data_IF_017370356323
#
_entry.id   IF_017370356323
#
_cell.length_a   1.000
_cell.length_b   1.000
_cell.length_c   1.000
_cell.angle_alpha   90.00
_cell.angle_beta   90.00
_cell.angle_gamma   90.00
#
_symmetry.space_group_name_H-M   'P 1'
#
loop_
_entity.id
_entity.type
_entity.pdbx_description
1 polymer ?
#
# COMPACT_ATOMS: atom_id res chain seq x y z
N UNK A 1 -15.60 19.65 -12.54
CA UNK A 1 -15.16 18.08 -12.12
C UNK A 1 -15.61 17.52 -12.10
N UNK A 2 -15.10 16.37 -12.57
CA UNK A 2 -16.65 14.92 -12.87
C UNK A 2 -17.19 14.45 -11.44
N UNK A 3 -18.57 13.52 -11.67
CA UNK A 3 -19.05 12.97 -10.42
C UNK A 3 -17.96 12.21 -10.41
N UNK A 4 -17.53 11.13 -10.82
CA UNK A 4 -16.17 10.22 -11.00
C UNK A 4 -15.21 10.65 -10.04
N UNK A 5 -14.27 11.22 -10.08
CA UNK A 5 -13.26 12.12 -9.45
C UNK A 5 -13.75 12.75 -7.95
N UNK A 6 -14.75 12.95 -8.36
CA UNK A 6 -15.39 13.75 -6.01
C UNK A 6 -15.36 12.24 -5.97
N UNK A 7 -16.34 11.15 -6.21
CA UNK A 7 -16.74 9.82 -5.72
C UNK A 7 -15.47 9.21 -5.35
N UNK A 8 -14.14 9.55 -6.18
CA UNK A 8 -12.82 9.13 -5.53
C UNK A 8 -11.93 9.47 -4.92
N UNK A 9 -12.57 11.05 -4.49
CA UNK A 9 -12.21 11.99 -3.72
C UNK A 9 -12.54 11.44 -2.57
N UNK A 10 -13.96 11.47 -2.21
CA UNK A 10 -14.36 11.62 -0.89
C UNK A 10 -14.02 9.88 -0.45
N UNK A 11 -13.82 8.98 -1.02
CA UNK A 11 -13.06 7.23 -0.68
C UNK A 11 -12.03 7.61 -0.25
N UNK A 12 -10.86 8.20 -0.99
CA UNK A 12 -9.25 7.79 -0.95
C UNK A 12 -8.92 9.12 0.00
N UNK A 13 -9.50 10.17 -0.23
CA UNK A 13 -8.75 11.31 0.76
C UNK A 13 -9.48 11.39 1.72
N UNK A 14 -11.20 11.41 1.55
CA UNK A 14 -12.22 11.83 3.09
C UNK A 14 -12.27 10.21 3.69
N UNK A 15 -11.63 9.26 3.32
CA UNK A 15 -12.06 8.10 4.05
C UNK A 15 -13.67 7.28 4.21
N UNK A 16 -14.72 7.83 3.20
CA UNK A 16 -15.32 7.47 3.03
C UNK A 16 -16.19 6.32 2.75
N UNK A 17 -16.93 5.63 3.28
CA UNK A 17 -17.70 4.35 2.86
C UNK A 17 -18.03 4.35 1.44
N UNK A 18 -17.87 3.35 0.14
CA UNK A 18 -18.32 3.54 -0.97
C UNK A 18 -19.76 3.67 -0.89
N UNK A 19 -20.75 2.65 0.26
CA UNK A 19 -22.01 3.24 0.20
C UNK A 19 -22.48 4.61 0.52
N UNK A 20 -21.57 5.31 1.72
CA UNK A 20 -21.52 6.70 2.29
C UNK A 20 -21.19 7.75 0.95
N UNK A 21 -20.59 7.61 0.17
CA UNK A 21 -20.33 8.09 -0.76
C UNK A 21 -21.47 8.16 -1.77
N UNK A 22 -21.94 6.98 -2.30
CA UNK A 22 -23.57 7.14 -3.06
C UNK A 22 -24.69 7.97 -2.53
N UNK A 23 -24.68 7.58 -1.18
CA UNK A 23 -25.68 8.30 -0.15
C UNK A 23 -25.41 9.63 -0.38
N UNK A 24 -23.98 10.66 0.35
CA UNK A 24 -23.98 11.67 0.38
C UNK A 24 -24.07 12.65 -1.03
N UNK A 25 -23.14 12.13 -2.32
CA UNK A 25 -23.76 12.48 -3.89
C UNK A 25 -25.09 12.50 -3.83
N UNK A 26 -26.07 11.46 -3.77
CA UNK A 26 -27.48 11.41 -3.76
C UNK A 26 -28.03 12.45 -2.99
N UNK A 27 -28.12 12.74 -1.64
CA UNK A 27 -28.04 13.76 -1.16
C UNK A 27 -27.78 15.42 -1.93
N UNK A 28 -26.55 15.64 -1.92
CA UNK A 28 -25.65 17.04 -1.89
C UNK A 28 -26.94 17.20 -4.06
N UNK A 29 -26.79 16.15 -4.67
CA UNK A 29 -27.63 16.22 -5.96
C UNK A 29 -29.32 16.59 -5.54
N UNK A 30 -30.06 16.06 -5.02
CA UNK A 30 -31.15 16.47 -4.69
C UNK A 30 -30.83 17.83 -3.80
N UNK A 31 -30.53 18.47 -3.15
CA UNK A 31 -30.25 19.40 -2.34
C UNK A 31 -30.13 20.71 -3.04
N UNK A 32 -29.24 20.70 -4.06
CA UNK A 32 -28.81 21.09 -5.21
C UNK A 32 -29.49 21.44 -6.64
N UNK A 33 -30.49 20.45 -6.71
CA UNK A 33 -31.65 20.54 -7.77
C UNK A 33 -30.80 20.04 -9.30
N UNK A 34 -29.35 19.47 -8.94
CA UNK A 34 -28.71 18.94 -10.23
C UNK A 34 -29.35 18.13 -11.07
N UNK A 35 -30.59 16.83 -11.09
CA UNK A 35 -31.64 16.88 -11.87
C UNK A 35 -30.65 15.54 -12.78
N UNK A 36 -29.53 14.97 -12.30
CA UNK A 36 -28.69 14.12 -12.88
C UNK A 36 -29.01 13.05 -11.52
N UNK A 37 -28.94 11.55 -12.42
CA UNK A 37 -28.64 10.04 -12.06
C UNK A 37 -27.57 10.10 -11.18
N UNK A 38 -27.40 9.69 -9.88
CA UNK A 38 -26.22 9.80 -8.93
C UNK A 38 -25.82 8.22 -8.73
N UNK A 39 -24.48 7.93 -8.65
CA UNK A 39 -23.54 6.40 -8.68
C UNK A 39 -24.30 5.81 -7.81
N UNK A 40 -25.02 4.75 -8.14
CA UNK A 40 -24.88 3.72 -7.41
C UNK A 40 -23.37 3.07 -6.29
N UNK A 41 -23.92 2.46 -5.59
CA UNK A 41 -22.86 1.61 -4.86
C UNK A 41 -22.05 1.04 -5.75
N UNK A 42 -22.59 -0.05 -6.43
CA UNK A 42 -22.29 -0.74 -7.57
C UNK A 42 -20.90 -0.16 -8.27
N UNK A 43 -21.75 1.10 -8.74
CA UNK A 43 -20.94 2.08 -9.77
C UNK A 43 -19.67 2.57 -9.25
N UNK A 44 -19.60 3.49 -7.99
CA UNK A 44 -18.39 3.51 -7.18
C UNK A 44 -17.59 2.46 -6.83
N UNK A 45 -17.75 1.40 -6.66
CA UNK A 45 -17.01 0.16 -6.41
C UNK A 45 -16.49 -0.19 -7.53
N UNK A 46 -17.14 0.31 -8.84
CA UNK A 46 -16.52 -0.95 -10.02
C UNK A 46 -15.35 0.93 -10.49
N UNK A 47 -15.30 1.39 -10.27
CA UNK A 47 -14.61 2.53 -10.26
C UNK A 47 -12.89 2.86 -9.54
N UNK A 48 -13.57 2.70 -8.40
CA UNK A 48 -12.76 1.99 -7.17
C UNK A 48 -11.35 0.54 -7.91
N UNK A 49 -12.07 -0.10 -7.96
CA UNK A 49 -11.61 -1.08 -8.78
C UNK A 49 -10.44 -1.21 -9.74
N UNK A 50 -11.51 0.00 -10.90
CA UNK A 50 -10.66 0.15 -12.07
C UNK A 50 -9.55 1.15 -11.92
N UNK A 51 -9.73 1.54 -10.76
CA UNK A 51 -9.04 2.45 -10.63
C UNK A 51 -6.94 1.54 -9.86
N UNK A 52 -7.56 0.63 -9.03
CA UNK A 52 -6.70 -0.08 -8.40
C UNK A 52 -6.15 -0.86 -9.72
N UNK A 53 -6.70 -1.44 -10.62
CA UNK A 53 -5.99 -2.32 -11.66
C UNK A 53 -5.02 -1.42 -12.27
N UNK A 54 -5.79 0.03 -12.50
CA UNK A 54 -4.75 0.85 -13.75
C UNK A 54 -3.33 1.25 -12.97
N UNK A 55 -3.48 1.53 -11.19
CA UNK A 55 -2.47 1.40 -10.42
C UNK A 55 -1.42 0.14 -10.55
N UNK A 56 -1.95 -0.56 -10.67
CA UNK A 56 -1.06 -2.17 -10.82
C UNK A 56 -0.29 -1.76 -12.24
N UNK A 57 -0.86 -1.73 -13.26
CA UNK A 57 -0.53 -2.00 -14.85
C UNK A 57 0.05 -0.58 -15.12
N UNK A 58 0.12 0.49 -15.16
CA UNK A 58 0.74 1.27 -14.97
C UNK A 58 2.25 1.22 -15.34
N UNK A 59 2.77 1.80 -16.04
CA UNK A 59 4.31 2.15 -16.12
C UNK A 59 4.78 2.48 -15.00
N UNK A 60 5.80 2.02 -14.37
CA UNK A 60 6.79 2.89 -13.58
C UNK A 60 8.00 3.08 -13.80
N UNK A 61 8.35 4.65 -13.71
CA UNK A 61 9.57 5.07 -13.81
C UNK A 61 10.90 4.11 -13.89
N UNK A 62 11.59 4.42 -14.74
CA UNK A 62 13.03 3.64 -14.50
C UNK A 62 13.73 4.33 -13.34
N UNK A 63 14.74 3.33 -12.68
CA UNK A 63 15.29 4.44 -11.67
C UNK A 63 15.42 3.62 -10.49
N UNK A 64 16.74 4.59 -9.74
CA UNK A 64 16.71 3.89 -7.99
C UNK A 64 15.73 4.46 -6.94
N UNK A 65 14.86 3.17 -6.70
CA UNK A 65 13.59 3.24 -5.57
C UNK A 65 14.33 3.15 -4.29
N UNK A 66 13.02 3.40 -3.30
CA UNK A 66 12.94 3.26 -1.97
C UNK A 66 11.57 2.38 -1.80
N UNK A 67 11.48 0.76 -1.32
CA UNK A 67 10.46 0.11 -1.32
C UNK A 67 9.83 -0.21 0.26
N UNK A 68 8.95 0.16 0.19
CA UNK A 68 8.51 -0.58 1.55
C UNK A 68 7.65 -2.23 1.30
N UNK A 69 7.75 -2.70 2.34
CA UNK A 69 6.70 -4.11 2.15
C UNK A 69 6.02 -4.25 3.16
N UNK A 70 5.17 -4.77 2.98
CA UNK A 70 4.45 -5.13 3.87
C UNK A 70 3.29 -6.41 3.72
N UNK A 71 2.90 -7.10 4.91
CA UNK A 71 1.32 -7.76 5.05
C UNK A 71 0.41 -7.27 5.36
N UNK A 72 -0.77 -6.58 4.25
CA UNK A 72 -1.32 -6.20 4.60
C UNK A 72 -2.73 -6.45 5.55
N UNK A 73 -2.95 -7.56 4.68
CA UNK A 73 -4.77 -8.02 4.23
C UNK A 73 -4.20 -10.14 4.50
N UNK A 74 -5.00 -10.29 5.49
CA UNK A 74 -5.32 -11.85 5.83
C UNK A 74 -6.29 -12.02 4.87
N UNK A 75 -6.52 -12.89 4.01
CA UNK A 75 -7.81 -13.59 3.32
C UNK A 75 -7.82 -15.38 3.43
N UNK A 76 -8.91 -15.56 4.37
CA UNK A 76 -8.32 -16.58 4.85
C UNK A 76 -7.49 -17.17 5.36
N UNK A 77 -6.26 -18.36 4.86
CA UNK A 77 -5.20 -18.65 5.24
C UNK A 77 -4.04 -17.98 4.34
N UNK A 78 -4.69 -17.14 3.35
CA UNK A 78 -3.50 -15.92 2.30
C UNK A 78 -3.28 -14.95 2.98
N UNK A 79 -2.02 -14.59 3.20
CA UNK A 79 -1.40 -13.19 3.46
C UNK A 79 -1.37 -12.25 1.39
N UNK A 80 -1.62 -11.02 1.97
CA UNK A 80 -1.40 -10.38 0.63
C UNK A 80 -0.28 -9.10 1.15
N UNK A 81 0.94 -9.91 0.14
CA UNK A 81 1.98 -8.76 0.34
C UNK A 81 1.96 -7.86 -0.33
N UNK A 82 2.40 -6.80 0.24
CA UNK A 82 2.41 -5.11 -0.77
C UNK A 82 3.56 -4.75 -0.67
N UNK A 83 4.17 -4.78 -2.26
CA UNK A 83 5.51 -4.04 -2.15
C UNK A 83 5.13 -2.52 -2.85
N UNK A 84 5.22 -1.53 -1.82
CA UNK A 84 5.06 0.16 -1.78
C UNK A 84 6.26 0.76 -2.43
N UNK A 85 6.60 1.76 -3.11
CA UNK A 85 7.62 2.84 -3.15
C UNK A 85 7.89 3.86 -4.16
N UNK A 86 8.61 4.67 -3.67
CA UNK A 86 9.12 5.62 -3.97
C UNK A 86 10.26 6.10 -4.70
N UNK A 87 10.40 6.60 -5.86
CA UNK A 87 11.62 6.85 -6.54
C UNK A 87 12.53 7.66 -6.07
N UNK A 88 13.60 7.26 -5.64
CA UNK A 88 14.73 7.85 -4.69
C UNK A 88 15.02 9.56 -5.10
N UNK A 89 14.67 9.81 -6.01
CA UNK A 89 14.66 11.20 -6.30
C UNK A 89 13.69 12.33 -6.22
N UNK A 90 12.03 10.97 -5.61
CA UNK A 90 11.17 12.12 -5.72
C UNK A 90 10.74 11.93 -3.78
N UNK A 91 11.75 11.19 -3.02
CA UNK A 91 11.61 11.22 -1.27
C UNK A 91 11.91 12.70 -0.98
N UNK A 92 10.60 12.88 -0.32
CA UNK A 92 10.66 14.32 0.58
C UNK A 92 12.55 13.85 1.52
N UNK A 93 12.94 15.28 1.76
CA UNK A 93 13.86 15.47 2.39
C UNK A 93 13.94 16.15 3.76
N UNK A 94 12.36 16.87 3.57
CA UNK A 94 11.79 17.99 4.77
C UNK A 94 10.94 17.47 5.65
N UNK A 95 10.33 15.94 5.43
CA UNK A 95 9.55 15.61 5.91
C UNK A 95 9.22 14.25 5.99
N UNK A 96 8.38 12.94 6.49
CA UNK A 96 8.21 11.55 6.08
C UNK A 96 7.84 11.44 4.97
N UNK A 97 7.88 10.29 4.28
CA UNK A 97 7.38 9.60 3.50
C UNK A 97 5.36 9.71 3.43
N UNK A 98 4.82 9.91 3.24
CA UNK A 98 2.83 9.84 2.82
C UNK A 98 2.85 8.61 1.97
N UNK A 99 1.47 8.80 2.21
CA UNK A 99 0.75 7.38 1.30
C UNK A 99 0.76 8.12 -0.38
N UNK A 100 0.43 9.38 -0.08
CA UNK A 100 0.19 10.07 -1.52
C UNK A 100 1.57 10.42 -2.61
N UNK A 101 2.56 9.66 -1.98
CA UNK A 101 4.45 9.48 -2.17
C UNK A 101 4.64 8.74 -2.60
N UNK A 102 3.76 7.08 -2.71
CA UNK A 102 4.20 6.17 -2.65
C UNK A 102 3.63 5.36 -4.22
N UNK A 103 4.32 5.03 -5.10
CA UNK A 103 3.50 3.88 -6.21
C UNK A 103 3.31 2.73 -5.93
N UNK A 104 2.08 1.54 -6.07
CA UNK A 104 1.87 0.14 -6.19
C UNK A 104 3.12 -0.19 -6.90
N UNK A 105 4.07 -0.43 -6.56
CA UNK A 105 5.13 -1.39 -7.23
C UNK A 105 4.51 -2.96 -7.40
N UNK A 106 4.00 -3.68 -6.26
CA UNK A 106 3.75 -5.40 -6.67
C UNK A 106 2.70 -5.63 -5.48
N UNK A 107 1.64 -6.29 -5.94
CA UNK A 107 1.02 -7.10 -4.87
C UNK A 107 1.04 -8.42 -5.21
N UNK A 108 1.39 -9.39 -4.08
CA UNK A 108 1.24 -11.12 -4.05
C UNK A 108 0.38 -11.41 -3.21
N UNK A 109 -0.67 -12.16 -3.84
CA UNK A 109 -1.38 -13.24 -2.99
C UNK A 109 -0.59 -14.35 -2.48
N UNK A 110 -0.16 -15.05 -1.50
CA UNK A 110 0.71 -15.47 -0.97
C UNK A 110 -0.21 -16.76 0.12
N UNK A 111 -0.10 -17.82 -0.23
CA UNK A 111 -1.06 -19.17 0.28
C UNK A 111 0.38 -19.43 1.72
N UNK A 112 1.04 -19.16 1.40
CA UNK A 112 2.40 -19.48 2.18
C UNK A 112 3.57 -18.41 2.12
N UNK A 113 3.66 -17.44 2.89
CA UNK A 113 4.51 -16.61 3.07
C UNK A 113 5.95 -16.98 3.85
N UNK A 114 6.81 -17.62 3.09
CA UNK A 114 8.65 -17.74 3.45
C UNK A 114 9.47 -17.28 3.01
N UNK A 115 10.78 -16.91 3.32
CA UNK A 115 11.56 -16.10 2.77
C UNK A 115 11.91 -16.30 1.28
N UNK A 116 11.64 -17.35 1.05
CA UNK A 116 11.88 -17.94 -0.10
C UNK A 116 10.77 -17.00 -1.35
N UNK A 117 9.69 -17.52 -0.95
CA UNK A 117 8.43 -17.07 -1.85
C UNK A 117 7.84 -15.55 -1.34
N UNK A 118 8.77 -14.59 -0.78
CA UNK A 118 8.43 -13.22 -0.68
C UNK A 118 10.23 -12.81 -1.43
N UNK A 119 10.98 -13.18 -1.23
CA UNK A 119 12.24 -13.32 -2.12
C UNK A 119 11.63 -13.20 -3.80
N UNK A 120 10.90 -14.49 -3.93
CA UNK A 120 10.62 -14.32 -5.25
C UNK A 120 9.72 -13.28 -5.85
N UNK A 121 8.79 -13.28 -5.28
CA UNK A 121 8.00 -11.64 -5.71
C UNK A 121 8.33 -10.62 -5.35
N UNK A 122 9.79 -10.14 -4.91
CA UNK A 122 10.69 -9.11 -4.60
C UNK A 122 11.77 -9.05 -5.76
N UNK A 123 11.69 -10.28 -6.22
CA UNK A 123 12.67 -10.22 -7.79
C UNK A 123 11.55 -10.15 -9.10
N UNK A 124 10.13 -10.37 -8.77
CA UNK A 124 8.94 -9.95 -9.67
C UNK A 124 8.66 -8.09 -9.37
N UNK A 125 8.59 -8.18 -8.83
CA UNK A 125 8.67 -6.62 -8.71
C UNK A 125 10.12 -5.68 -9.12
N UNK A 126 11.24 -6.27 -9.12
CA UNK A 126 12.36 -5.32 -9.36
C UNK A 126 12.34 -5.88 -11.46
N UNK A 127 11.54 -6.53 -11.68
CA UNK A 127 10.76 -6.11 -13.50
C UNK A 127 10.32 -5.07 -13.55
N UNK A 128 9.36 -4.73 -12.28
CA UNK A 128 8.77 -3.13 -12.92
C UNK A 128 9.67 -1.72 -12.33
N UNK A 129 10.38 -1.72 -11.63
CA UNK A 129 10.99 -0.40 -11.43
C UNK A 129 12.93 -0.62 -10.99
N UNK A 130 13.19 -2.06 -11.64
CA UNK A 130 14.67 -2.19 -11.44
C UNK A 130 15.29 -2.72 -9.52
N UNK A 131 16.25 -3.31 -9.74
CA UNK A 131 16.36 -3.17 -8.18
C UNK A 131 16.74 -2.14 -7.19
N UNK A 132 15.82 -2.26 -5.89
CA UNK A 132 15.49 -0.76 -5.30
C UNK A 132 17.19 -0.72 -4.68
N UNK A 133 17.22 0.45 -4.42
CA UNK A 133 18.23 0.65 -3.23
C UNK A 133 18.18 0.96 -1.86
N UNK A 134 16.57 0.54 -1.86
CA UNK A 134 16.51 0.33 -0.31
C UNK A 134 15.13 -0.18 -0.13
N UNK A 135 15.44 -0.78 0.88
CA UNK A 135 14.14 -2.18 1.24
C UNK A 135 13.77 -1.40 2.95
N UNK A 136 12.02 -1.01 3.16
CA UNK A 136 11.70 -0.69 4.22
C UNK A 136 10.84 -2.27 4.74
N UNK A 137 10.81 -2.75 5.91
CA UNK A 137 9.99 -3.90 6.13
C UNK A 137 9.87 -3.66 7.86
N UNK A 138 8.81 -4.45 8.38
CA UNK A 138 8.49 -4.68 9.33
C UNK A 138 9.30 -5.73 10.00
N UNK A 139 9.30 -5.97 11.55
CA UNK A 139 10.45 -7.05 11.71
C UNK A 139 9.67 -8.56 11.47
N UNK A 140 8.75 -9.03 10.68
CA UNK A 140 8.01 -10.28 10.00
C UNK A 140 9.41 -11.15 9.48
N UNK A 141 9.42 -12.24 10.53
CA UNK A 141 10.61 -13.57 9.71
C UNK A 141 10.79 -13.46 8.46
N UNK A 142 9.93 -13.77 7.28
CA UNK A 142 9.83 -14.61 6.09
C UNK A 142 9.93 -12.76 5.36
N UNK A 143 9.38 -11.45 5.81
CA UNK A 143 9.94 -10.32 5.14
C UNK A 143 11.44 -10.08 4.78
N UNK A 144 12.16 -10.21 6.56
CA UNK A 144 13.07 -9.56 6.76
C UNK A 144 14.23 -10.85 6.05
N UNK A 145 13.68 -12.11 5.83
CA UNK A 145 14.46 -12.96 5.15
C UNK A 145 14.31 -12.64 3.96
N UNK A 146 13.19 -12.66 3.55
CA UNK A 146 13.16 -11.89 1.83
C UNK A 146 14.02 -11.07 1.39
N UNK A 147 14.23 -9.78 2.22
CA UNK A 147 14.78 -8.88 1.96
C UNK A 147 16.41 -9.12 2.17
N UNK A 148 16.79 -9.75 2.65
CA UNK A 148 18.06 -10.42 3.00
C UNK A 148 18.56 -11.50 2.14
N UNK A 149 17.61 -12.59 1.37
CA UNK A 149 18.21 -13.31 0.20
C UNK A 149 18.59 -12.29 -1.39
N UNK A 150 16.99 -11.18 -1.11
CA UNK A 150 17.42 -10.40 -2.42
C UNK A 150 18.73 -9.56 -1.77
N UNK A 151 19.45 -8.85 -1.18
CA UNK A 151 20.55 -8.25 -0.60
C UNK A 151 21.85 -9.24 -1.27
N UNK A 152 21.88 -10.56 -1.06
CA UNK A 152 22.67 -11.37 -1.37
C UNK A 152 22.96 -11.50 -2.39
N UNK A 153 21.60 -12.07 -3.30
CA UNK A 153 22.19 -11.68 -5.29
C UNK A 153 22.18 -10.56 -5.52
N UNK A 154 21.97 -9.13 -5.02
CA UNK A 154 21.98 -7.84 -5.38
C UNK A 154 23.22 -6.99 -4.49
N UNK A 155 24.14 -6.90 -5.05
CA UNK A 155 25.07 -5.98 -4.35
C UNK A 155 24.40 -4.24 -4.05
N UNK A 156 24.33 -3.45 -2.85
CA UNK A 156 23.45 -2.04 -2.79
C UNK A 156 22.64 -2.26 -2.30
N UNK A 157 21.52 -3.15 -2.57
CA UNK A 157 20.33 -3.03 -1.51
C UNK A 157 20.44 -2.91 0.03
N UNK A 158 19.61 -1.57 0.82
CA UNK A 158 20.14 -1.62 2.07
C UNK A 158 18.51 -1.76 2.30
N UNK A 159 19.03 -2.85 3.98
CA UNK A 159 17.76 -3.43 4.07
C UNK A 159 17.18 -2.33 5.54
N UNK A 160 16.06 -2.17 5.79
CA UNK A 160 15.73 -1.48 7.23
C UNK A 160 14.51 -1.25 7.69
N UNK A 161 14.58 -1.88 9.21
CA UNK A 161 13.39 -1.47 9.84
C UNK A 161 12.55 -0.13 10.21
N UNK A 162 11.60 -1.20 9.94
CA UNK A 162 10.19 0.33 10.43
C UNK A 162 10.44 0.75 12.06
N UNK A 163 11.33 1.02 12.56
CA UNK A 163 11.61 1.93 14.06
C UNK A 163 10.21 2.50 14.45
N UNK A 164 9.11 2.74 14.21
CA UNK A 164 8.11 2.85 14.56
C UNK A 164 6.88 1.95 15.14
N UNK A 165 7.00 0.15 13.93
CA UNK A 165 6.89 -0.48 14.34
C UNK A 165 7.65 -1.37 15.66
N UNK A 166 8.82 -1.04 16.11
CA UNK A 166 9.73 -1.84 16.36
C UNK A 166 9.04 -0.96 17.95
N UNK A 167 9.02 0.34 17.84
CA UNK A 167 8.37 1.13 19.62
C UNK A 167 7.01 0.90 19.57
N UNK A 168 6.25 0.53 18.52
CA UNK A 168 5.41 0.16 19.46
C UNK A 168 4.94 -1.44 19.50
N UNK A 169 6.07 -1.94 19.70
CA UNK A 169 6.37 -3.39 19.61
C UNK A 169 6.57 -3.73 20.97
N UNK A 170 7.83 -3.01 21.39
CA UNK A 170 8.36 -2.33 22.94
C UNK A 170 7.15 -1.82 24.10
N UNK A 171 6.62 -1.00 23.42
CA UNK A 171 5.17 -0.51 24.22
C UNK A 171 4.34 -1.60 24.66
N UNK A 172 4.07 -2.48 23.55
CA UNK A 172 3.26 -3.40 23.89
C UNK A 172 3.38 -4.36 24.72
N UNK A 173 4.75 -4.78 24.73
CA UNK A 173 5.18 -5.55 25.56
C UNK A 173 4.82 -5.79 26.63
N UNK A 174 5.85 -3.98 27.20
CA UNK A 174 5.79 -3.65 28.39
C UNK A 174 4.05 -3.53 29.06
N UNK A 175 3.27 -3.25 28.27
CA UNK A 175 1.93 -2.81 28.48
C UNK A 175 1.28 -4.62 29.01
N UNK A 176 1.35 -5.48 28.21
CA UNK A 176 0.76 -6.83 28.70
C UNK A 176 1.08 -7.63 29.85
N UNK A 177 2.69 -6.99 29.98
CA UNK A 177 2.96 -7.23 31.54
C UNK A 177 2.64 -6.39 32.46
N UNK A 178 2.21 -5.56 32.59
CA UNK A 178 1.54 -4.79 33.69
C UNK A 178 0.60 -5.06 34.10
N UNK A 179 0.08 -5.68 35.45
CA UNK A 179 -1.13 -5.71 36.11
C UNK A 179 -2.39 -4.89 36.68
N UNK A 180 -1.69 -4.15 36.09
CA UNK A 180 -3.23 -2.60 35.48
C UNK A 180 -4.33 -2.63 34.78
N UNK A 181 -3.12 -3.60 33.72
CA UNK A 181 -3.95 -3.29 32.37
C UNK A 181 -5.00 -4.79 32.09
#
# INVERSE_FOLDING_TARGET
MTIVRLAMDLVLEAGSSLRGVAASLRLIAERLGWGLDMPSYGAVRSWLLRLGCYALLCPLPAGSWVWLIDHTVQIGASKLLVIAGCPLADVPRDRPLRQSDLHLVHLALMEQSTQATVAQELEQAAKRTGIPRQIGSDQGSDLEGGAKLLQQRHAGVAHVHDLAHQAANVLKSRWNHDPRW
#
